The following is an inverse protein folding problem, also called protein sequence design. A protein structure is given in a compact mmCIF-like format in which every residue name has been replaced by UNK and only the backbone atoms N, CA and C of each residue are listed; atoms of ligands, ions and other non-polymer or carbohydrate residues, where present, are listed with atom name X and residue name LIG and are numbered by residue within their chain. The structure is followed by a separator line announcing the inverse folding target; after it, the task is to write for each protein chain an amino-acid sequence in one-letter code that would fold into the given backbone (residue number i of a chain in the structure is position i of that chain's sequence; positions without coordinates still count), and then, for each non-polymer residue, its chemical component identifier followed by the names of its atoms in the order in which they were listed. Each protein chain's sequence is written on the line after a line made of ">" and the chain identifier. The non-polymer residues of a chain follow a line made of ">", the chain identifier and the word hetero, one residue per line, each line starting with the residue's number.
data_IF_138665852584
#
_entry.id   IF_138665852584
#
_cell.length_a   1.000
_cell.length_b   1.000
_cell.length_c   1.000
_cell.angle_alpha   90.00
_cell.angle_beta   90.00
_cell.angle_gamma   90.00
#
_symmetry.space_group_name_H-M   'P 1'
#
loop_
_entity.id
_entity.type
_entity.pdbx_description
1 polymer ?
#
# COMPACT_ATOMS: atom_id res chain seq x y z
N UNK A 1 11.41 -6.18 -9.42
CA UNK A 1 12.06 -6.68 -8.39
C UNK A 1 12.37 -5.54 -7.70
N UNK A 2 12.20 -5.06 -6.62
CA UNK A 2 12.55 -3.96 -5.98
C UNK A 2 13.76 -4.31 -4.82
N UNK A 3 14.97 -3.84 -4.83
CA UNK A 3 15.83 -4.28 -3.93
C UNK A 3 16.17 -3.05 -2.83
N UNK A 4 16.47 -3.35 -1.57
CA UNK A 4 16.60 -2.27 -0.53
C UNK A 4 15.02 -1.56 -0.42
N UNK A 5 14.13 -2.02 -0.41
CA UNK A 5 12.75 -1.69 -0.37
C UNK A 5 12.42 -0.93 1.04
N UNK A 6 12.15 0.50 1.14
CA UNK A 6 11.73 1.30 1.75
C UNK A 6 10.31 1.54 1.92
N UNK A 7 9.82 0.94 3.00
CA UNK A 7 8.34 0.32 3.21
C UNK A 7 7.75 0.66 3.64
N UNK A 8 6.09 1.95 3.23
CA UNK A 8 5.18 2.81 3.73
C UNK A 8 4.53 2.05 4.10
N UNK A 9 3.91 1.71 5.61
CA UNK A 9 2.92 1.14 6.15
C UNK A 9 1.95 1.88 6.45
N UNK A 10 0.29 2.12 5.51
CA UNK A 10 -0.41 3.20 5.71
C UNK A 10 -1.95 2.60 5.83
N UNK A 11 -2.26 3.08 6.95
CA UNK A 11 -3.79 2.80 7.31
C UNK A 11 -4.86 3.57 6.69
N UNK A 12 -4.25 5.10 6.24
CA UNK A 12 -4.92 6.28 5.60
C UNK A 12 -5.99 5.67 4.35
N UNK A 13 -6.91 6.40 4.63
CA UNK A 13 -7.47 5.90 2.67
C UNK A 13 -6.84 7.02 1.89
N UNK A 14 -6.67 7.01 0.68
CA UNK A 14 -6.04 8.22 -0.43
C UNK A 14 -7.15 8.45 -1.05
N UNK A 15 -8.02 9.29 -0.16
CA UNK A 15 -9.20 10.39 -0.40
C UNK A 15 -9.19 11.49 -0.18
N UNK A 16 -9.61 12.68 -1.34
CA UNK A 16 -9.29 13.66 -0.64
C UNK A 16 -10.62 14.07 0.34
N UNK A 17 -9.98 14.69 1.40
CA UNK A 17 -10.65 14.81 2.49
C UNK A 17 -12.04 15.65 2.69
N UNK A 18 -12.98 14.82 2.56
CA UNK A 18 -14.48 14.70 3.21
C UNK A 18 -14.69 15.20 4.39
N UNK A 19 -15.29 16.47 3.94
CA UNK A 19 -15.58 16.95 5.48
C UNK A 19 -16.46 15.90 6.26
N UNK A 20 -16.22 15.25 7.74
CA UNK A 20 -17.11 14.98 8.54
C UNK A 20 -18.53 15.06 8.73
N UNK A 21 -18.99 16.47 8.04
CA UNK A 21 -20.01 16.90 8.15
C UNK A 21 -20.75 16.81 7.11
N UNK A 22 -22.24 16.44 6.89
CA UNK A 22 -23.01 16.12 5.53
C UNK A 22 -22.93 17.89 5.07
N UNK A 23 -21.67 17.93 4.28
CA UNK A 23 -21.95 18.87 2.94
C UNK A 23 -22.22 18.64 1.78
N UNK A 24 -22.92 19.33 1.44
CA UNK A 24 -23.73 19.26 -0.25
C UNK A 24 -22.97 20.09 -0.85
N UNK A 25 -22.36 19.08 -2.04
CA UNK A 25 -21.45 20.38 -2.50
C UNK A 25 -22.31 20.47 -4.12
N UNK A 26 -22.96 21.43 -3.40
CA UNK A 26 -23.76 22.04 -4.35
C UNK A 26 -23.07 22.37 -5.87
N UNK A 27 -22.52 22.05 -7.09
CA UNK A 27 -21.77 22.47 -7.93
C UNK A 27 -23.10 23.01 -8.65
N UNK A 28 -23.16 24.42 -9.06
CA UNK A 28 -24.28 25.02 -10.07
C UNK A 28 -23.31 25.66 -11.57
N UNK A 29 -21.98 25.44 -11.58
CA UNK A 29 -21.13 26.33 -12.97
C UNK A 29 -20.58 24.66 -13.41
N UNK A 30 -20.40 24.61 -14.91
CA UNK A 30 -19.28 23.96 -15.23
C UNK A 30 -17.86 24.46 -14.96
N UNK A 31 -17.43 25.35 -14.61
CA UNK A 31 -16.48 25.84 -13.95
C UNK A 31 -15.82 25.43 -13.19
N UNK A 32 -17.05 25.38 -12.13
CA UNK A 32 -16.56 24.99 -10.41
C UNK A 32 -16.51 23.55 -10.72
N UNK A 33 -16.57 22.62 -11.42
CA UNK A 33 -16.45 21.39 -11.76
C UNK A 33 -15.28 21.00 -11.75
N UNK A 34 -14.88 21.56 -13.05
CA UNK A 34 -13.54 21.80 -13.74
C UNK A 34 -12.38 22.11 -12.32
N UNK A 35 -12.30 22.23 -11.92
CA UNK A 35 -11.78 23.62 -10.55
C UNK A 35 -11.84 22.36 -9.26
N UNK A 36 -12.59 21.68 -9.22
CA UNK A 36 -13.02 20.87 -7.94
C UNK A 36 -11.61 19.49 -8.76
N UNK A 37 -11.83 19.12 -9.83
CA UNK A 37 -10.73 18.09 -10.47
C UNK A 37 -9.80 18.29 -10.58
N UNK A 38 -9.26 19.76 -10.55
CA UNK A 38 -8.11 19.72 -10.57
C UNK A 38 -7.79 20.16 -9.26
N UNK A 39 -8.41 20.40 -8.01
CA UNK A 39 -8.05 20.77 -6.74
C UNK A 39 -8.02 18.98 -6.29
N UNK A 40 -8.84 18.60 -6.84
CA UNK A 40 -8.27 16.77 -6.05
C UNK A 40 -6.97 16.09 -6.76
N UNK A 41 -7.34 16.01 -8.13
CA UNK A 41 -5.64 15.72 -8.92
C UNK A 41 -4.30 16.60 -8.21
N UNK A 42 -4.54 17.76 -7.49
CA UNK A 42 -3.11 18.35 -7.10
C UNK A 42 -2.99 17.90 -5.83
N UNK A 43 -4.01 17.95 -4.47
CA UNK A 43 -4.16 17.24 -3.13
C UNK A 43 -3.78 15.91 -3.33
N UNK A 44 -4.01 14.61 -5.06
CA UNK A 44 -3.32 13.49 -4.79
C UNK A 44 -2.01 13.44 -4.63
N UNK A 45 -1.38 14.50 -5.79
CA UNK A 45 0.07 15.10 -6.22
C UNK A 45 0.52 15.05 -5.07
N UNK A 46 0.22 15.89 -4.01
CA UNK A 46 1.02 16.37 -2.72
C UNK A 46 1.26 15.34 -1.63
N UNK A 47 -0.06 14.52 -1.60
CA UNK A 47 0.30 13.39 -0.57
C UNK A 47 1.31 11.95 -1.34
N UNK A 48 1.56 11.95 -2.66
CA UNK A 48 2.23 11.09 -3.16
C UNK A 48 3.81 11.92 -3.06
N UNK A 49 3.86 13.11 -3.43
CA UNK A 49 5.09 13.82 -3.01
C UNK A 49 5.61 13.63 -1.74
N UNK A 50 4.64 13.69 -0.75
CA UNK A 50 4.91 13.38 0.89
C UNK A 50 5.85 12.49 1.13
N UNK A 51 5.21 11.20 0.32
CA UNK A 51 5.64 9.83 0.35
C UNK A 51 6.84 9.72 -0.25
N UNK A 52 6.69 10.71 -1.03
CA UNK A 52 7.88 10.41 -1.81
C UNK A 52 9.53 10.95 -1.32
N UNK A 53 9.29 12.35 -0.75
CA UNK A 53 10.37 12.92 0.32
C UNK A 53 10.49 12.19 1.62
N UNK A 54 9.90 11.26 1.96
CA UNK A 54 10.64 10.19 2.92
C UNK A 54 11.33 9.22 2.36
N UNK A 55 11.30 8.82 1.13
CA UNK A 55 12.35 7.98 0.59
C UNK A 55 11.62 6.71 0.57
N UNK A 56 10.41 6.20 0.76
CA UNK A 56 9.99 5.04 0.71
C UNK A 56 9.83 4.35 -1.16
N UNK A 57 9.88 3.19 -1.18
CA UNK A 57 10.20 2.98 -2.38
C UNK A 57 8.92 2.22 -3.04
N UNK A 58 8.16 1.73 -1.76
CA UNK A 58 6.92 0.83 -2.11
C UNK A 58 6.01 1.75 -0.77
N UNK A 59 4.67 1.73 -1.07
CA UNK A 59 3.47 1.52 -0.28
C UNK A 59 2.73 0.81 0.09
N UNK A 60 2.01 0.43 1.22
CA UNK A 60 1.49 -0.72 1.51
C UNK A 60 0.24 -0.06 1.82
N UNK A 61 -1.16 -0.28 1.15
CA UNK A 61 -2.33 0.39 2.46
C UNK A 61 -3.33 -0.74 2.17
N UNK A 62 -3.71 -0.48 3.95
CA UNK A 62 -4.84 -1.62 4.22
C UNK A 62 -6.48 -1.29 3.29
N UNK A 63 -6.73 0.37 2.66
CA UNK A 63 -7.60 0.94 1.92
C UNK A 63 -7.23 0.74 0.43
N UNK A 64 -8.21 0.59 -0.32
CA UNK A 64 -8.22 0.21 -2.02
C UNK A 64 -8.32 1.81 -1.98
N UNK A 65 -7.52 2.04 -3.29
CA UNK A 65 -7.55 3.67 -4.13
C UNK A 65 -7.97 2.77 -5.43
N UNK A 66 -8.68 4.14 -6.09
CA UNK A 66 -9.43 4.50 -7.11
C UNK A 66 -7.70 3.74 -8.14
N UNK A 67 -8.43 3.46 -9.68
CA UNK A 67 -7.65 2.77 -10.74
C UNK A 67 -6.76 3.96 -11.38
N UNK A 68 -7.33 5.08 -10.96
CA UNK A 68 -6.99 6.30 -11.82
C UNK A 68 -5.75 6.71 -10.52
N UNK A 69 -5.92 6.93 -9.65
CA UNK A 69 -4.85 6.82 -8.47
C UNK A 69 -3.41 6.32 -8.66
N UNK A 70 -3.99 4.92 -8.83
CA UNK A 70 -2.90 3.57 -9.29
C UNK A 70 -1.89 4.14 -10.58
N UNK A 71 -2.59 4.55 -11.57
CA UNK A 71 -2.04 5.88 -12.43
C UNK A 71 -0.94 6.58 -12.28
N UNK A 72 -1.58 7.42 -11.12
CA UNK A 72 -0.48 8.33 -10.85
C UNK A 72 0.53 8.39 -10.09
N UNK A 73 0.38 6.92 -9.05
CA UNK A 73 1.49 6.42 -7.94
C UNK A 73 2.55 5.89 -9.19
N UNK A 74 2.14 4.99 -10.02
CA UNK A 74 2.88 4.75 -11.17
C UNK A 74 3.80 5.62 -12.21
N UNK A 75 3.55 6.74 -12.58
CA UNK A 75 3.75 7.50 -13.11
C UNK A 75 4.68 8.43 -12.24
N UNK A 76 4.52 8.21 -11.07
CA UNK A 76 5.44 8.92 -9.89
C UNK A 76 6.40 7.41 -9.47
N UNK A 77 6.57 6.53 -10.18
CA UNK A 77 7.62 5.35 -9.48
C UNK A 77 7.48 5.02 -8.07
N UNK A 78 6.28 4.81 -7.59
CA UNK A 78 5.76 4.48 -6.48
C UNK A 78 5.03 3.61 -6.76
N UNK A 79 5.54 1.86 -6.52
CA UNK A 79 4.61 0.97 -6.56
C UNK A 79 4.02 0.74 -5.31
N UNK A 80 2.36 0.31 -5.55
CA UNK A 80 1.26 0.55 -4.06
C UNK A 80 0.42 -0.68 -4.08
N UNK A 81 0.54 -1.53 -2.87
CA UNK A 81 -0.14 -2.44 -2.22
C UNK A 81 -1.21 -2.09 -2.34
N UNK A 82 -2.42 -2.45 -2.49
CA UNK A 82 -4.31 -2.03 -2.19
C UNK A 82 -4.40 -3.18 -1.37
N UNK A 83 -5.72 -2.98 -0.78
CA UNK A 83 -6.13 -3.87 -0.08
C UNK A 83 -5.74 -5.10 0.56
N UNK A 84 -4.39 -4.78 1.66
CA UNK A 84 -4.04 -5.25 2.65
C UNK A 84 -4.92 -5.61 3.66
N UNK A 85 -5.27 -7.06 4.35
CA UNK A 85 -5.98 -7.11 5.58
C UNK A 85 -5.29 -6.61 6.67
N UNK A 86 -6.35 -6.21 7.91
CA UNK A 86 -5.36 -6.41 9.11
C UNK A 86 -4.40 -7.00 9.98
N UNK A 87 -4.56 -7.92 10.23
CA UNK A 87 -3.21 -9.07 10.43
C UNK A 87 -2.58 -9.27 9.50
N UNK A 88 -2.75 -9.22 8.42
CA UNK A 88 -1.65 -9.23 7.61
C UNK A 88 -0.43 -7.84 7.71
N UNK A 89 -0.93 -6.57 7.91
CA UNK A 89 -0.22 -5.03 8.04
C UNK A 89 0.70 -5.06 9.20
N UNK A 90 0.09 -5.86 9.98
CA UNK A 90 0.72 -6.26 11.56
C UNK A 90 2.04 -6.94 11.95
N UNK A 91 1.49 -8.06 10.77
CA UNK A 91 2.81 -9.27 10.45
C UNK A 91 4.08 -8.33 9.64
N UNK A 92 3.13 -7.38 8.69
CA UNK A 92 4.55 -6.91 7.98
C UNK A 92 5.24 -6.48 8.34
N UNK A 93 4.38 -4.93 9.66
CA UNK A 93 5.25 -4.04 10.09
C UNK A 93 5.88 -5.08 11.31
N UNK A 94 5.56 -5.74 11.73
CA UNK A 94 6.19 -6.66 12.69
C UNK A 94 7.78 -7.35 12.14
N UNK A 95 7.84 -7.83 10.55
CA UNK A 95 8.81 -8.10 9.80
C UNK A 95 9.67 -7.42 9.53
N UNK A 96 9.19 -6.35 8.65
CA UNK A 96 9.78 -5.12 8.18
C UNK A 96 10.30 -4.16 9.90
N UNK A 97 10.04 -4.08 10.60
CA UNK A 97 10.56 -3.52 11.77
C UNK A 97 9.84 -1.97 11.86
N UNK A 98 8.93 -1.88 10.84
CA UNK A 98 7.87 -0.48 10.21
C UNK A 98 7.04 -0.05 11.33
N UNK A 99 6.94 0.99 11.17
CA UNK A 99 5.86 1.55 12.17
C UNK A 99 4.32 1.67 11.33
N UNK A 100 3.47 1.42 11.63
CA UNK A 100 1.86 1.59 10.95
C UNK A 100 1.66 3.21 11.03
N UNK A 101 1.62 3.95 10.55
CA UNK A 101 1.26 5.04 9.87
C UNK A 101 0.01 5.63 9.76
N UNK A 102 -0.68 6.41 10.47
CA UNK A 102 -2.33 6.60 10.01
C UNK A 102 -3.08 7.98 9.80
N UNK A 103 -1.71 8.54 9.18
CA UNK A 103 -2.00 9.97 8.54
C UNK A 103 -0.69 10.34 8.23
N UNK A 104 -0.75 11.11 7.10
CA UNK A 104 0.43 11.64 5.92
C UNK A 104 1.09 12.36 6.78
N UNK A 105 0.44 13.08 7.41
CA UNK A 105 1.44 14.05 8.22
C UNK A 105 2.72 13.74 9.24
N UNK A 106 2.24 12.56 9.44
CA UNK A 106 3.57 11.95 10.25
C UNK A 106 4.63 10.87 9.82
N UNK A 107 4.29 10.55 8.76
CA UNK A 107 5.39 10.13 7.66
C UNK A 107 6.69 10.63 7.73
N UNK A 108 7.62 9.74 8.51
CA UNK A 108 9.28 10.28 8.42
C UNK A 108 9.48 8.90 8.12
N UNK A 109 11.20 9.26 7.87
CA UNK A 109 12.00 8.44 7.58
C UNK A 109 12.35 6.78 8.54
N UNK A 110 12.23 7.53 9.73
CA UNK A 110 12.62 6.78 10.69
C UNK A 110 11.28 5.38 10.78
N UNK A 111 10.13 5.70 10.00
CA UNK A 111 8.81 4.84 10.65
C UNK A 111 8.73 3.72 9.27
N UNK A 112 9.72 3.94 8.46
CA UNK A 112 9.56 3.20 7.07
C UNK A 112 10.20 1.96 8.03
N UNK A 113 9.44 1.08 6.88
CA UNK A 113 9.84 -0.72 7.07
C UNK A 113 11.31 -0.79 6.31
N UNK A 114 12.06 -1.66 7.02
CA UNK A 114 13.31 -2.08 5.54
C UNK A 114 12.43 -3.52 4.84
N UNK A 115 12.93 -3.98 4.00
CA UNK A 115 13.28 -5.30 3.12
C UNK A 115 14.25 -4.97 2.72
N UNK A 116 14.83 -6.28 2.14
CA UNK A 116 15.95 -6.64 1.48
C UNK A 116 15.38 -6.86 0.01
N UNK A 117 14.58 -7.11 -0.13
CA UNK A 117 13.96 -7.55 -1.85
C UNK A 117 12.45 -8.07 -1.41
N UNK A 118 11.87 -6.83 -2.23
CA UNK A 118 10.60 -7.25 -3.16
C UNK A 118 10.22 -7.88 -4.44
N UNK A 119 9.61 -9.14 -4.43
CA UNK A 119 9.36 -9.64 -5.73
C UNK A 119 7.63 -10.16 -6.13
N UNK A 120 7.52 -9.45 -7.26
CA UNK A 120 6.24 -10.36 -7.35
C UNK A 120 6.38 -12.11 -8.18
N UNK A 121 6.17 -12.89 -7.62
CA UNK A 121 5.60 -14.15 -8.11
C UNK A 121 4.53 -14.59 -8.29
N UNK A 122 4.90 -14.54 -9.79
CA UNK A 122 3.81 -15.57 -10.52
C UNK A 122 3.31 -16.98 -10.57
N UNK A 123 2.38 -17.83 -10.01
CA UNK A 123 2.56 -19.27 -9.35
C UNK A 123 1.50 -20.09 -10.66
N UNK A 124 1.78 -20.60 -11.43
CA UNK A 124 1.69 -22.34 -12.41
C UNK A 124 0.87 -21.44 -13.18
N UNK A 125 -0.19 -21.89 -14.10
CA UNK A 125 -1.19 -21.54 -15.20
C UNK A 125 -2.05 -20.41 -14.84
N UNK A 126 -2.27 -20.41 -13.55
CA UNK A 126 -3.36 -19.65 -13.20
C UNK A 126 -3.08 -18.29 -12.82
N UNK A 127 -3.82 -17.41 -12.90
CA UNK A 127 -2.87 -15.65 -13.30
C UNK A 127 -3.14 -15.46 -11.40
N UNK A 128 -2.67 -16.30 -10.65
CA UNK A 128 -2.66 -15.16 -9.36
C UNK A 128 -0.89 -15.23 -9.11
N UNK A 129 -0.59 -13.63 -9.13
CA UNK A 129 0.20 -13.23 -8.96
C UNK A 129 0.06 -12.85 -7.15
N UNK A 130 1.38 -13.05 -6.24
CA UNK A 130 1.71 -12.86 -5.23
C UNK A 130 3.17 -11.92 -5.09
N UNK A 131 2.75 -11.40 -4.06
CA UNK A 131 4.50 -10.55 -3.43
C UNK A 131 4.75 -10.77 -2.40
N UNK A 132 6.54 -11.15 -2.68
CA UNK A 132 6.86 -11.27 -1.66
C UNK A 132 7.72 -10.77 -1.20
N UNK A 133 7.60 -10.44 0.44
CA UNK A 133 8.64 -9.87 0.84
C UNK A 133 9.97 -10.45 1.91
N UNK A 134 11.30 -10.48 1.27
CA UNK A 134 12.15 -11.23 1.61
C UNK A 134 13.23 -10.43 2.61
N UNK A 135 14.34 -10.97 3.21
CA UNK A 135 15.23 -10.35 3.90
C UNK A 135 14.94 -8.89 4.41
N UNK A 136 14.44 -8.93 5.53
CA UNK A 136 13.21 -8.54 6.58
C UNK A 136 14.62 -8.28 7.42
N UNK A 137 14.75 -6.70 8.44
CA UNK A 137 15.64 -6.84 9.39
C UNK A 137 15.31 -7.65 10.49
N UNK A 138 14.03 -7.86 10.66
CA UNK A 138 13.58 -8.59 11.73
C UNK A 138 13.47 -10.08 11.55
N UNK A 139 14.12 -11.15 11.87
CA UNK A 139 13.47 -12.52 12.06
C UNK A 139 13.13 -13.57 12.62
N UNK A 140 11.84 -12.34 13.32
CA UNK A 140 10.95 -12.70 14.57
C UNK A 140 10.16 -13.55 13.39
N UNK A 141 9.53 -13.02 12.45
CA UNK A 141 8.82 -13.77 11.48
C UNK A 141 8.74 -13.99 10.81
N UNK A 142 8.79 -15.28 10.58
CA UNK A 142 8.88 -16.58 9.20
C UNK A 142 7.77 -17.30 8.64
N UNK A 143 7.24 -16.97 7.45
CA UNK A 143 6.08 -17.39 6.31
C UNK A 143 7.25 -18.46 5.93
N UNK A 144 6.31 -19.91 6.25
CA UNK A 144 6.37 -20.79 4.91
C UNK A 144 5.48 -21.17 4.42
N UNK A 145 5.42 -20.72 2.92
CA UNK A 145 4.10 -20.95 1.77
C UNK A 145 4.42 -22.31 1.68
N UNK A 146 3.16 -23.21 1.73
CA UNK A 146 2.67 -24.33 1.16
C UNK A 146 1.86 -24.64 0.37
N UNK A 147 2.12 -25.55 -0.57
CA UNK A 147 1.21 -25.74 -2.01
C UNK A 147 0.83 -26.81 -1.75
N UNK A 148 -0.16 -27.22 -2.44
CA UNK A 148 -0.88 -28.40 -2.84
C UNK A 148 -2.29 -28.61 -3.42
N UNK A 149 -1.93 -29.66 -4.14
CA UNK A 149 -2.93 -29.60 -5.18
C UNK A 149 -4.38 -30.24 -5.00
N UNK A 150 -4.72 -30.33 -3.76
CA UNK A 150 -6.21 -30.84 -2.86
C UNK A 150 -5.89 -29.99 -1.47
N UNK A 151 -6.94 -29.44 -1.46
CA UNK A 151 -7.82 -28.61 -0.18
C UNK A 151 -7.46 -29.65 0.89
N UNK A 152 -7.73 -31.16 0.67
CA UNK A 152 -7.78 -31.91 2.31
C UNK A 152 -6.33 -31.40 2.90
N UNK A 153 -5.12 -32.18 2.01
CA UNK A 153 -3.54 -32.30 2.13
C UNK A 153 -3.38 -31.23 2.66
N UNK A 154 -3.37 -29.81 2.41
CA UNK A 154 -3.16 -28.42 2.64
C UNK A 154 -4.03 -27.98 3.88
N UNK A 155 -4.89 -28.55 4.37
CA UNK A 155 -5.11 -28.05 5.48
C UNK A 155 -4.60 -29.48 6.65
N UNK A 156 -4.62 -30.15 6.09
CA UNK A 156 -3.53 -31.26 6.97
C UNK A 156 -2.23 -31.09 7.59
N UNK A 157 -1.79 -30.45 6.80
CA UNK A 157 -0.80 -29.91 7.29
C UNK A 157 -0.15 -28.49 7.79
N UNK A 158 -1.37 -27.44 8.07
CA UNK A 158 -1.14 -26.49 8.64
C UNK A 158 -1.97 -26.78 10.08
N UNK A 159 -2.07 -27.90 10.35
CA UNK A 159 -2.55 -27.95 11.98
C UNK A 159 -1.53 -28.65 12.90
#
# INVERSE_FOLDING_TARGET
>A
EVKDARIAILTCPFEPPKPKTKHKLDVTSVEDYKALQKYEKEKFEEMVKQIKDTGANLAICQWGFDDEANHLLLQNELPAVRWVGGPEIELIAIATGGRIVPRFCELTSEKLGFAGIVREISFGTTKDKMLVIEQCQNSRAVTIFIRGGNKMVRCSICK
#
